data_IF_446640026235
#
_entry.id   IF_446640026235
#
_cell.length_a   1.000
_cell.length_b   1.000
_cell.length_c   1.000
_cell.angle_alpha   90.00
_cell.angle_beta   90.00
_cell.angle_gamma   90.00
#
_symmetry.space_group_name_H-M   'P 1'
#
loop_
_entity.id
_entity.type
_entity.pdbx_description
1 polymer ?
#
# COMPACT_ATOMS: atom_id res chain seq x y z
N UNK A 1 33.30 4.93 1.74
CA UNK A 1 32.78 4.21 0.39
C UNK A 1 31.52 3.87 0.88
N UNK A 2 30.57 5.19 -0.06
CA UNK A 2 29.36 4.66 -0.06
C UNK A 2 28.86 3.02 -0.76
N UNK A 3 27.75 3.07 -0.37
CA UNK A 3 27.07 1.65 -0.74
C UNK A 3 26.59 1.93 -2.19
N UNK A 4 26.71 0.82 -3.22
CA UNK A 4 26.48 0.96 -4.30
C UNK A 4 24.51 0.71 -4.23
N UNK A 5 24.24 1.54 -5.48
CA UNK A 5 22.36 0.62 -5.19
C UNK A 5 22.23 -0.79 -5.90
N UNK A 6 21.28 -1.59 -5.31
CA UNK A 6 20.74 -3.02 -6.23
C UNK A 6 19.25 -2.49 -6.39
N UNK A 7 19.06 -2.47 -7.66
CA UNK A 7 17.77 -2.80 -8.29
C UNK A 7 16.96 -4.19 -8.53
N UNK A 8 16.06 -3.60 -8.00
CA UNK A 8 15.32 -4.98 -8.17
C UNK A 8 13.74 -4.95 -8.71
N UNK A 9 13.81 -5.55 -10.03
CA UNK A 9 12.21 -5.05 -10.45
C UNK A 9 10.89 -4.88 -9.89
N UNK A 10 11.10 -5.95 -8.65
CA UNK A 10 9.99 -5.42 -7.97
C UNK A 10 10.42 -5.02 -6.84
N UNK A 11 11.07 -3.65 -6.50
CA UNK A 11 11.27 -2.87 -5.56
C UNK A 11 11.81 -1.62 -5.60
N UNK A 12 12.14 -1.40 -7.11
CA UNK A 12 12.78 -0.38 -7.18
C UNK A 12 14.50 -0.44 -6.76
N UNK A 13 15.55 1.02 -6.75
CA UNK A 13 16.98 1.01 -6.27
C UNK A 13 16.96 1.23 -4.60
N UNK A 14 17.66 0.35 -4.12
CA UNK A 14 18.25 0.90 -2.49
C UNK A 14 19.49 0.41 -2.22
N UNK A 15 20.10 1.61 -1.48
CA UNK A 15 21.85 1.08 -0.99
C UNK A 15 21.70 0.18 0.15
N UNK A 16 20.85 -0.27 1.13
CA UNK A 16 20.73 -0.40 2.42
C UNK A 16 19.69 -1.27 2.68
N UNK A 17 19.66 -1.76 4.08
CA UNK A 17 18.19 -2.92 4.28
C UNK A 17 17.11 -1.49 4.11
N UNK A 18 16.26 -2.53 3.26
CA UNK A 18 14.30 -1.67 3.70
C UNK A 18 13.86 -1.59 4.85
N UNK A 19 13.44 -0.91 5.06
CA UNK A 19 12.89 -0.57 6.32
C UNK A 19 11.65 -1.72 6.38
N UNK A 20 11.23 -2.09 7.76
CA UNK A 20 10.20 -2.91 8.10
C UNK A 20 8.62 -2.63 7.23
N UNK A 21 8.72 -1.57 7.62
CA UNK A 21 7.69 -0.88 6.81
C UNK A 21 7.58 -1.47 5.63
N UNK A 22 8.66 -1.21 4.41
CA UNK A 22 8.63 -1.69 2.85
C UNK A 22 9.01 -2.81 2.63
N UNK A 23 9.38 -3.52 3.73
CA UNK A 23 9.80 -5.06 3.71
C UNK A 23 8.06 -5.50 3.79
N UNK A 24 6.99 -5.35 4.51
CA UNK A 24 5.94 -5.94 4.79
C UNK A 24 4.66 -5.36 3.73
N UNK A 25 4.83 -4.44 2.79
CA UNK A 25 4.30 -4.01 1.58
C UNK A 25 4.56 -5.04 0.82
N UNK A 26 6.35 -4.92 0.58
CA UNK A 26 6.61 -5.54 -0.74
C UNK A 26 5.55 -7.15 -0.42
N UNK A 27 5.82 -7.65 0.51
CA UNK A 27 5.42 -9.20 1.12
C UNK A 27 3.77 -8.80 0.58
N UNK A 28 2.93 -8.05 0.59
CA UNK A 28 1.69 -7.60 0.39
C UNK A 28 0.74 -7.85 1.75
N UNK A 29 1.88 -7.69 2.90
CA UNK A 29 1.49 -8.13 4.41
C UNK A 29 1.10 -7.22 4.93
N UNK A 30 0.53 -5.78 4.27
CA UNK A 30 0.07 -5.02 4.84
C UNK A 30 -1.27 -3.84 4.64
N UNK A 31 -2.47 -4.04 5.07
CA UNK A 31 -2.64 -3.44 4.84
C UNK A 31 -2.93 -1.43 4.87
N UNK A 32 -3.75 -1.04 4.07
CA UNK A 32 -3.37 0.54 3.93
C UNK A 32 -4.42 1.29 4.75
N UNK A 33 -4.65 1.80 5.56
CA UNK A 33 -5.46 2.39 6.02
C UNK A 33 -5.52 4.27 5.56
N UNK A 34 -6.54 4.73 5.18
CA UNK A 34 -6.92 5.85 4.88
C UNK A 34 -7.89 6.50 5.61
N UNK A 35 -7.59 7.12 6.59
CA UNK A 35 -7.94 7.92 7.96
C UNK A 35 -9.04 9.04 7.44
N UNK A 36 -8.69 9.64 6.47
CA UNK A 36 -9.22 10.93 5.80
C UNK A 36 -8.56 11.81 4.64
N UNK A 37 -8.88 12.24 4.18
CA UNK A 37 -8.18 13.02 2.86
C UNK A 37 -8.29 14.68 3.30
N UNK A 38 -8.87 15.25 4.44
CA UNK A 38 -8.33 16.32 4.79
C UNK A 38 -7.22 16.74 5.09
N UNK A 39 -5.84 17.63 4.33
CA UNK A 39 -4.58 17.85 4.52
C UNK A 39 -4.64 19.60 4.83
N UNK A 40 -3.86 20.03 5.70
CA UNK A 40 -3.66 21.36 5.75
C UNK A 40 -2.42 21.86 4.65
N UNK A 41 -1.75 21.11 4.04
CA UNK A 41 -0.71 21.41 3.10
C UNK A 41 -1.48 21.19 1.62
N UNK A 42 -1.13 22.10 0.59
CA UNK A 42 -1.91 21.63 -0.90
C UNK A 42 -0.57 21.46 -1.53
N UNK A 43 -0.14 20.53 -1.53
CA UNK A 43 1.07 20.19 -2.36
C UNK A 43 0.48 20.24 -4.09
N UNK A 44 1.14 20.17 -4.83
CA UNK A 44 0.53 20.59 -5.84
C UNK A 44 0.73 19.22 -7.08
N UNK A 45 1.83 18.24 -6.20
CA UNK A 45 2.07 17.20 -6.73
C UNK A 45 0.87 16.02 -5.86
N UNK A 46 0.01 16.16 -5.45
CA UNK A 46 -0.85 15.34 -4.06
C UNK A 46 -1.46 14.25 -5.17
N UNK A 47 -1.19 13.45 -5.12
CA UNK A 47 -1.76 12.28 -6.41
C UNK A 47 -3.21 11.89 -5.41
N UNK A 48 -3.74 12.35 -4.41
CA UNK A 48 -4.85 11.19 -3.50
C UNK A 48 -5.92 11.91 -4.74
N UNK A 49 -6.64 10.89 -5.20
CA UNK A 49 -8.14 10.50 -6.28
C UNK A 49 -9.02 11.54 -5.95
N UNK A 50 -9.84 12.67 -6.74
CA UNK A 50 -10.78 13.19 -6.49
C UNK A 50 -12.03 12.99 -5.37
N UNK A 51 -12.14 11.56 -5.36
CA UNK A 51 -13.00 10.91 -4.51
C UNK A 51 -12.53 11.42 -2.77
N UNK A 52 -11.07 11.25 -2.98
CA UNK A 52 -10.74 11.06 -1.44
C UNK A 52 -10.29 12.76 -1.06
N UNK A 53 -9.21 13.64 -1.81
CA UNK A 53 -8.95 14.67 -1.42
C UNK A 53 -10.58 15.23 -0.85
N UNK A 54 -9.36 16.48 -0.05
CA UNK A 54 -10.29 17.47 0.83
C UNK A 54 -11.79 16.89 1.21
N UNK A 55 -11.87 15.34 1.45
CA UNK A 55 -12.83 14.75 2.01
C UNK A 55 -12.42 14.23 3.43
N UNK A 56 -14.13 13.93 4.58
CA UNK A 56 -13.60 13.20 5.54
C UNK A 56 -14.30 12.16 5.27
N UNK A 57 -13.28 10.84 4.66
CA UNK A 57 -13.75 9.68 4.17
C UNK A 57 -12.60 8.87 4.59
N UNK A 58 -12.90 7.69 4.76
CA UNK A 58 -12.00 6.11 5.58
C UNK A 58 -12.06 5.21 4.44
N UNK A 59 -10.84 4.57 4.32
CA UNK A 59 -10.98 3.34 3.38
C UNK A 59 -10.03 2.89 3.66
N UNK A 60 -9.78 1.33 3.88
CA UNK A 60 -9.09 0.18 3.77
C UNK A 60 -8.68 -0.34 2.87
N UNK A 61 -7.67 -0.62 2.13
CA UNK A 61 -7.18 -1.65 0.47
C UNK A 61 -7.92 -0.91 -0.40
N UNK A 62 -8.61 0.14 -0.59
CA UNK A 62 -9.50 1.12 -1.16
C UNK A 62 -10.77 0.44 -1.42
N UNK A 63 -11.52 0.14 -0.31
CA UNK A 63 -12.59 -0.27 0.40
C UNK A 63 -13.10 0.83 1.25
N UNK A 64 -14.68 1.57 0.77
CA UNK A 64 -15.07 2.56 2.06
C UNK A 64 -15.16 1.53 3.60
N UNK A 65 -15.08 2.17 4.66
CA UNK A 65 -15.06 1.47 5.91
C UNK A 65 -15.88 2.53 6.89
N UNK A 66 -17.20 1.73 7.13
CA UNK A 66 -17.95 2.21 7.93
C UNK A 66 -17.71 2.19 9.29
N UNK A 67 -16.55 1.05 9.87
CA UNK A 67 -16.20 1.15 11.33
C UNK A 67 -15.02 0.21 11.87
N UNK A 68 -14.06 0.65 12.47
CA UNK A 68 -13.26 0.25 12.91
C UNK A 68 -12.86 -1.33 12.52
N UNK A 69 -14.28 -2.29 13.09
CA UNK A 69 -14.34 -3.50 12.77
C UNK A 69 -13.87 -4.47 11.02
N UNK A 70 -14.65 -3.32 10.44
CA UNK A 70 -14.30 -3.43 8.46
C UNK A 70 -12.88 -3.27 8.83
N UNK A 71 -12.10 -2.52 8.87
CA UNK A 71 -10.11 -2.36 9.01
C UNK A 71 -9.72 -3.50 9.49
N UNK A 72 -10.34 -3.93 11.04
CA UNK A 72 -9.72 -5.21 11.65
C UNK A 72 -9.98 -6.85 10.51
N UNK A 73 -11.16 -6.80 10.09
CA UNK A 73 -11.42 -7.74 9.21
C UNK A 73 -10.44 -7.68 8.04
N UNK A 74 -10.77 -6.64 7.52
CA UNK A 74 -9.55 -6.38 6.13
C UNK A 74 -8.12 -7.08 6.35
N UNK A 75 -7.35 -6.61 7.90
CA UNK A 75 -6.59 -7.20 8.00
C UNK A 75 -6.70 -8.87 8.56
N UNK A 76 -7.43 -9.98 8.56
CA UNK A 76 -7.70 -10.80 8.94
C UNK A 76 -7.89 -11.34 7.07
N UNK A 77 -8.33 -10.51 6.41
CA UNK A 77 -8.64 -10.98 4.92
C UNK A 77 -6.68 -11.36 4.42
N UNK A 78 -6.25 -10.67 4.24
CA UNK A 78 -5.02 -10.48 3.86
C UNK A 78 -3.43 -11.12 4.95
N UNK A 79 -4.38 -11.65 6.14
CA UNK A 79 -3.44 -12.28 7.06
C UNK A 79 -2.16 -11.33 7.51
N UNK A 80 -2.86 -9.86 7.47
CA UNK A 80 -1.47 -8.93 8.20
C UNK A 80 -0.60 -9.01 8.94
N UNK A 81 0.67 -8.59 8.83
CA UNK A 81 1.71 -8.50 9.72
C UNK A 81 1.69 -6.86 10.24
N UNK A 82 0.85 -5.72 9.77
CA UNK A 82 1.02 -4.51 9.68
C UNK A 82 0.41 -3.93 8.88
N UNK A 83 0.16 -2.10 9.49
CA UNK A 83 -0.93 -1.55 8.64
C UNK A 83 0.27 0.05 8.21
N UNK A 84 -0.39 0.37 7.08
CA UNK A 84 0.02 1.89 6.72
C UNK A 84 -1.26 2.70 7.03
N UNK A 85 -0.98 3.75 8.06
CA UNK A 85 -1.78 4.62 8.53
C UNK A 85 -1.28 6.33 7.19
N UNK A 86 -2.45 6.49 6.47
CA UNK A 86 -2.20 7.40 4.78
C UNK A 86 -3.18 8.44 5.28
N UNK A 87 -3.46 9.25 4.28
CA UNK A 87 -4.50 10.16 4.49
C UNK A 87 -3.92 11.24 3.67
N UNK A 88 -4.73 12.50 3.70
CA UNK A 88 -4.84 13.81 3.62
C UNK A 88 -3.36 14.11 4.58
N UNK A 89 -3.98 14.04 6.10
CA UNK A 89 -2.92 13.98 6.85
C UNK A 89 -3.64 13.06 8.00
N UNK A 90 -2.96 11.93 8.46
CA UNK A 90 -4.13 10.78 9.45
C UNK A 90 -4.05 12.11 10.97
N UNK A 91 -3.03 12.70 11.19
CA UNK A 91 -2.51 13.66 12.15
C UNK A 91 -4.21 14.90 12.36
N UNK A 92 -4.62 15.15 11.76
CA UNK A 92 -5.69 16.09 11.34
C UNK A 92 -6.61 15.27 12.30
N UNK A 93 -7.21 14.01 12.24
CA UNK A 93 -7.98 13.41 12.51
C UNK A 93 -7.23 12.63 13.81
N UNK A 94 -6.69 12.92 14.98
CA UNK A 94 -5.44 12.57 15.37
C UNK A 94 -6.48 11.37 16.27
N UNK A 95 -7.68 11.18 16.93
CA UNK A 95 -8.42 10.59 17.96
C UNK A 95 -8.77 9.54 17.29
N UNK A 96 -9.37 9.41 15.71
CA UNK A 96 -9.67 8.28 14.83
C UNK A 96 -8.56 7.57 14.74
N UNK A 97 -6.90 8.20 14.50
CA UNK A 97 -5.94 7.51 13.77
C UNK A 97 -5.73 6.89 15.21
N UNK A 98 -5.89 7.13 16.48
CA UNK A 98 -5.66 6.67 17.74
C UNK A 98 -6.16 5.25 17.96
N UNK A 99 -7.23 5.48 17.75
CA UNK A 99 -8.41 4.53 17.98
C UNK A 99 -8.13 3.23 16.66
N UNK A 100 -8.11 3.49 15.36
CA UNK A 100 -7.11 2.17 14.32
C UNK A 100 -6.32 1.90 14.88
N UNK A 101 -5.04 2.86 15.65
CA UNK A 101 -3.50 2.24 16.24
C UNK A 101 -4.04 1.56 17.31
N UNK A 102 -4.76 1.25 18.25
CA UNK A 102 -4.75 0.83 19.41
C UNK A 102 -5.80 -0.30 19.08
N UNK A 103 -6.56 -0.47 18.20
CA UNK A 103 -7.57 -1.34 17.91
C UNK A 103 -6.84 -2.71 17.31
N UNK A 104 -5.92 -2.10 15.91
CA UNK A 104 -5.21 -3.04 15.81
C UNK A 104 -4.18 -3.61 16.50
N UNK A 105 -3.38 -3.18 17.31
CA UNK A 105 -2.43 -3.60 18.32
C UNK A 105 -3.14 -4.42 19.04
N UNK A 106 -3.92 -4.17 19.52
CA UNK A 106 -4.92 -4.50 20.49
C UNK A 106 -5.40 -6.28 20.15
N UNK A 107 -5.87 -5.82 18.81
CA UNK A 107 -5.98 -7.46 18.21
C UNK A 107 -4.92 -8.62 17.58
N UNK A 108 -3.93 -7.64 16.88
CA UNK A 108 -2.55 -8.71 16.10
C UNK A 108 -1.41 -8.59 17.58
N UNK A 109 -1.73 -7.75 18.20
CA UNK A 109 -0.18 -7.68 19.38
C UNK A 109 0.52 -6.69 18.90
N UNK A 110 1.16 -6.47 19.60
CA UNK A 110 2.98 -5.65 19.88
C UNK A 110 3.51 -5.74 18.54
N UNK A 111 3.88 -7.22 18.36
CA UNK A 111 4.50 -7.24 16.94
C UNK A 111 4.06 -6.32 15.91
N UNK A 112 2.02 -6.64 15.98
CA UNK A 112 1.78 -6.07 14.36
C UNK A 112 2.44 -4.59 13.86
N UNK A 113 3.16 -4.51 13.01
CA UNK A 113 3.75 -3.27 12.61
C UNK A 113 3.05 -2.00 11.73
N UNK A 114 2.89 -0.74 12.87
CA UNK A 114 2.12 0.20 12.11
C UNK A 114 3.02 1.23 12.05
N UNK A 115 2.88 1.92 10.63
CA UNK A 115 3.66 3.43 10.16
C UNK A 115 2.54 4.21 9.89
N UNK A 116 3.12 5.40 9.99
CA UNK A 116 2.44 6.31 10.12
C UNK A 116 2.73 7.45 8.83
N UNK A 117 1.67 7.94 7.90
CA UNK A 117 2.25 9.10 6.98
C UNK A 117 1.58 10.51 8.15
N UNK A 118 2.56 11.32 7.59
CA UNK A 118 2.46 12.93 8.36
C UNK A 118 3.04 13.42 7.50
N UNK A 119 2.42 14.88 6.61
CA UNK A 119 3.12 16.45 6.48
C UNK A 119 4.16 17.02 7.76
N UNK A 120 3.65 16.55 8.47
CA UNK A 120 4.26 16.98 9.63
C UNK A 120 3.82 18.89 10.46
N UNK A 121 2.82 18.90 9.20
CA UNK A 121 2.27 20.61 10.10
C UNK A 121 2.03 20.23 11.15
N UNK A 122 1.07 19.30 11.35
CA UNK A 122 0.37 19.62 12.58
C UNK A 122 0.88 18.79 14.06
N UNK A 123 2.52 18.25 13.45
CA UNK A 123 2.79 17.42 14.74
C UNK A 123 3.56 18.72 15.83
N UNK A 124 3.76 18.12 16.72
CA UNK A 124 4.20 18.56 18.05
C UNK A 124 4.36 17.94 18.78
N UNK A 125 4.96 18.61 19.81
CA UNK A 125 5.80 17.03 21.33
C UNK A 125 4.91 16.24 21.82
N UNK A 126 3.01 17.17 22.10
CA UNK A 126 1.91 16.26 22.49
C UNK A 126 1.28 15.08 21.51
N UNK A 127 1.53 15.22 20.51
CA UNK A 127 0.77 14.54 19.59
C UNK A 127 1.90 13.54 19.38
N UNK A 128 3.49 14.00 19.28
CA UNK A 128 4.20 12.36 19.26
C UNK A 128 4.60 11.51 20.87
N UNK A 129 4.27 12.16 21.70
CA UNK A 129 3.91 11.74 22.63
C UNK A 129 2.16 10.90 22.85
N UNK A 130 1.49 11.08 22.18
CA UNK A 130 0.25 10.91 22.37
C UNK A 130 0.28 9.23 21.06
N UNK A 131 0.99 9.56 20.05
CA UNK A 131 1.51 8.85 18.89
C UNK A 131 2.31 7.53 19.49
N UNK A 132 3.10 7.28 20.77
CA UNK A 132 3.67 6.48 21.16
C UNK A 132 3.35 5.80 22.02
N UNK A 133 2.37 6.46 22.71
CA UNK A 133 1.96 5.80 23.88
C UNK A 133 0.60 4.97 23.45
N UNK A 134 0.09 5.84 22.27
CA UNK A 134 -0.98 4.21 21.26
C UNK A 134 -0.25 2.98 20.73
N UNK A 135 1.54 2.54 21.04
CA UNK A 135 2.03 1.85 20.14
C UNK A 135 2.41 2.22 18.74
N UNK A 136 2.70 3.22 18.13
CA UNK A 136 3.18 3.33 16.98
C UNK A 136 4.35 3.24 16.79
N UNK A 137 4.71 2.07 15.88
CA UNK A 137 6.23 1.48 15.62
C UNK A 137 6.96 2.90 14.87
N UNK A 138 6.36 3.20 13.64
CA UNK A 138 7.27 3.81 12.22
C UNK A 138 6.52 5.53 12.05
N UNK A 139 7.25 6.41 12.21
CA UNK A 139 6.91 7.83 11.37
C UNK A 139 7.67 7.65 10.20
N UNK A 140 6.64 8.39 9.36
CA UNK A 140 7.06 8.82 7.52
C UNK A 140 7.04 10.14 7.56
N UNK A 141 7.65 10.84 7.57
CA UNK A 141 7.43 12.32 7.21
C UNK A 141 7.76 13.00 5.94
N UNK A 142 6.54 13.56 5.69
CA UNK A 142 6.59 14.18 3.77
C UNK A 142 7.42 15.96 4.11
N UNK A 143 8.60 16.04 4.32
CA UNK A 143 9.68 16.72 4.19
C UNK A 143 10.12 17.49 3.26
N UNK A 144 8.72 18.82 2.82
CA UNK A 144 9.18 19.87 1.83
C UNK A 144 9.51 20.72 1.82
N UNK A 145 9.73 21.29 3.27
CA UNK A 145 10.64 22.13 3.63
C UNK A 145 11.67 21.74 4.84
N UNK A 146 12.66 22.39 5.07
CA UNK A 146 13.53 22.14 5.67
C UNK A 146 12.85 22.47 6.97
N UNK A 147 12.23 23.57 7.27
CA UNK A 147 11.26 23.89 8.16
C UNK A 147 10.92 22.88 9.29
N UNK A 148 10.88 21.75 8.87
CA UNK A 148 10.50 20.15 9.68
C UNK A 148 11.23 19.76 9.71
N UNK A 149 12.38 19.93 9.60
CA UNK A 149 13.68 19.04 10.19
C UNK A 149 13.32 18.72 11.96
N UNK A 150 13.32 20.04 12.91
CA UNK A 150 12.95 20.03 13.79
C UNK A 150 12.12 18.96 14.46
N UNK A 151 10.54 18.83 14.03
CA UNK A 151 10.02 17.75 13.96
C UNK A 151 10.70 16.56 13.86
N UNK A 152 11.19 15.98 12.76
CA UNK A 152 11.28 14.76 12.40
C UNK A 152 12.78 14.25 13.75
N UNK A 153 13.49 15.36 13.86
CA UNK A 153 14.54 15.46 15.41
C UNK A 153 14.26 14.90 16.78
N UNK A 154 12.80 15.30 16.43
CA UNK A 154 12.08 15.31 17.79
C UNK A 154 11.70 13.83 17.90
N UNK A 155 10.99 13.59 17.05
CA UNK A 155 10.63 12.09 16.67
C UNK A 155 11.59 10.99 16.74
N UNK A 156 12.82 11.63 16.35
CA UNK A 156 14.06 10.64 16.41
C UNK A 156 14.51 10.52 18.08
N UNK A 157 14.61 11.66 18.61
CA UNK A 157 14.76 11.72 20.22
C UNK A 157 13.70 10.85 21.23
N UNK A 158 12.53 10.99 20.95
CA UNK A 158 11.66 10.24 21.58
C UNK A 158 11.91 8.64 21.48
N UNK A 159 12.23 8.05 20.17
CA UNK A 159 12.64 6.76 19.99
C UNK A 159 12.11 6.45 18.82
N UNK A 160 11.37 6.81 18.19
CA UNK A 160 10.38 6.36 16.78
C UNK A 160 11.56 5.58 15.74
N UNK A 161 10.67 4.85 15.11
CA UNK A 161 11.67 4.34 13.53
C UNK A 161 11.19 5.77 12.61
N UNK A 162 12.14 6.23 12.45
CA UNK A 162 11.47 7.35 11.44
C UNK A 162 12.12 7.62 10.94
N UNK A 163 11.67 7.78 9.41
CA UNK A 163 11.65 8.22 7.82
C UNK A 163 11.11 8.95 7.73
N UNK A 164 11.80 9.62 6.10
CA UNK A 164 11.10 10.47 5.49
C UNK A 164 10.86 9.66 4.27
N UNK A 165 9.39 10.51 3.33
CA UNK A 165 9.02 10.09 2.24
C UNK A 165 8.26 11.36 1.34
N UNK A 166 9.18 11.05 0.20
CA UNK A 166 9.23 11.92 -0.72
C UNK A 166 8.89 12.20 -2.13
N UNK A 167 8.73 12.72 -3.17
CA UNK A 167 8.32 12.25 -4.29
C UNK A 167 9.24 12.39 -5.34
N UNK A 168 10.06 12.20 -6.35
CA UNK A 168 11.07 12.35 -6.88
C UNK A 168 10.51 13.34 -8.16
N UNK A 169 10.74 14.38 -8.08
CA UNK A 169 10.53 15.53 -9.30
C UNK A 169 11.36 15.91 -9.87
N UNK A 170 12.20 16.01 -10.81
CA UNK A 170 12.70 16.00 -12.26
C UNK A 170 13.16 17.07 -12.09
N UNK A 171 13.39 18.23 -11.54
CA UNK A 171 13.85 19.30 -11.75
C UNK A 171 15.23 19.25 -10.75
N UNK A 172 15.72 20.60 -11.53
CA UNK A 172 17.44 20.81 -10.67
C UNK A 172 17.00 21.44 -9.49
N UNK A 173 16.15 21.99 -9.07
CA UNK A 173 15.96 22.70 -7.67
C UNK A 173 15.61 21.70 -6.49
N UNK A 174 14.32 20.88 -6.91
CA UNK A 174 13.99 19.96 -6.80
C UNK A 174 15.01 18.70 -6.32
N UNK A 175 15.79 18.65 -7.00
CA UNK A 175 16.97 17.71 -7.25
C UNK A 175 18.40 18.01 -6.14
N UNK A 176 18.43 19.39 -5.78
CA UNK A 176 19.39 19.74 -5.13
C UNK A 176 18.72 19.86 -3.89
N UNK A 177 17.70 20.48 -3.66
CA UNK A 177 16.97 20.50 -2.30
C UNK A 177 17.06 18.75 -2.26
N UNK A 178 16.73 17.70 -2.26
CA UNK A 178 16.96 16.54 -2.16
C UNK A 178 17.76 16.35 -1.67
N UNK A 179 19.06 16.49 -2.30
CA UNK A 179 20.66 15.72 -1.58
C UNK A 179 20.52 16.79 -0.57
N UNK A 180 20.47 18.08 -0.21
CA UNK A 180 20.84 18.88 1.03
C UNK A 180 19.90 17.99 2.07
N UNK A 181 18.72 17.95 1.62
CA UNK A 181 17.68 17.34 2.64
C UNK A 181 18.59 15.82 3.28
N UNK A 182 19.04 14.92 2.31
CA UNK A 182 19.86 13.72 2.61
C UNK A 182 20.79 13.87 3.56
N UNK A 183 21.50 14.56 3.58
CA UNK A 183 22.73 15.50 4.12
C UNK A 183 21.94 15.63 5.85
N UNK A 184 21.32 16.43 6.11
CA UNK A 184 20.32 16.72 7.22
C UNK A 184 20.20 15.66 7.68
N UNK A 185 19.11 14.48 7.11
CA UNK A 185 18.57 13.60 7.67
C UNK A 185 19.91 12.84 8.54
N UNK A 186 20.66 12.39 7.21
CA UNK A 186 22.27 11.84 8.09
C UNK A 186 22.20 12.31 8.87
N UNK A 187 22.97 14.26 9.42
CA UNK A 187 22.99 14.33 10.54
C UNK A 187 21.79 14.28 11.79
N UNK A 188 20.52 14.21 11.44
CA UNK A 188 19.81 13.92 12.52
C UNK A 188 19.80 12.18 12.88
N UNK A 189 20.28 11.63 12.23
CA UNK A 189 20.16 9.98 12.73
C UNK A 189 19.34 9.11 11.82
N UNK A 190 18.42 10.05 11.18
CA UNK A 190 17.19 9.84 10.57
C UNK A 190 17.52 7.97 10.03
N UNK A 191 17.00 6.72 10.01
CA UNK A 191 17.11 5.80 9.49
C UNK A 191 16.90 5.40 8.03
N UNK A 192 15.53 6.36 7.58
CA UNK A 192 15.62 5.80 6.12
C UNK A 192 15.06 6.93 5.05
N UNK A 193 15.09 7.18 3.79
CA UNK A 193 14.40 7.73 2.83
C UNK A 193 13.77 7.18 2.13
N UNK A 194 12.74 7.45 2.11
CA UNK A 194 12.05 6.56 0.58
C UNK A 194 11.30 7.86 -0.38
N UNK A 195 11.99 7.55 -1.62
CA UNK A 195 11.57 8.58 -2.98
C UNK A 195 10.72 7.67 -4.01
N UNK A 196 9.71 8.56 -3.85
CA UNK A 196 8.68 7.66 -4.48
C UNK A 196 8.57 8.18 -6.08
N UNK A 197 8.76 7.28 -7.18
CA UNK A 197 8.52 8.29 -8.60
C UNK A 197 6.82 9.02 -8.69
N UNK A 198 7.29 10.13 -9.26
CA UNK A 198 6.19 10.79 -9.04
C UNK A 198 4.96 10.72 -9.52
N UNK A 199 4.06 10.02 -9.24
CA UNK A 199 2.78 9.50 -9.96
C UNK A 199 1.66 10.96 -10.13
N UNK A 200 1.64 10.53 -11.36
CA UNK A 200 0.41 11.49 -12.17
C UNK A 200 -0.82 11.26 -12.39
N UNK A 201 -2.16 11.80 -11.28
CA UNK A 201 -3.34 11.53 -10.93
C UNK A 201 -4.52 12.24 -11.87
N UNK A 202 -5.58 11.76 -11.78
CA UNK A 202 -6.63 13.10 -12.35
C UNK A 202 -6.37 14.41 -11.65
N UNK A 203 -6.50 14.33 -10.38
CA UNK A 203 -6.16 15.65 -9.49
C UNK A 203 -5.11 16.51 -9.39
N UNK A 204 -4.01 15.93 -10.14
CA UNK A 204 -2.52 16.36 -9.85
C UNK A 204 -2.24 17.19 -11.33
N UNK A 205 -2.76 16.47 -12.50
CA UNK A 205 -2.29 16.50 -14.06
C UNK A 205 -1.95 17.76 -14.41
N UNK A 206 -3.14 18.34 -14.44
CA UNK A 206 -3.31 20.07 -14.68
C UNK A 206 -1.73 20.82 -13.83
N UNK A 207 -1.60 20.58 -12.80
CA UNK A 207 -0.84 21.17 -11.71
C UNK A 207 0.64 20.96 -12.31
N UNK A 208 0.95 19.56 -12.27
CA UNK A 208 1.98 19.07 -13.16
C UNK A 208 2.51 19.90 -14.18
N UNK A 209 1.28 20.14 -15.65
CA UNK A 209 1.88 20.75 -16.40
C UNK A 209 2.31 22.26 -16.23
N UNK A 210 1.55 22.74 -15.05
CA UNK A 210 1.53 24.13 -14.93
C UNK A 210 3.09 24.20 -14.42
N UNK A 211 3.38 23.52 -13.85
CA UNK A 211 4.62 23.30 -13.00
C UNK A 211 6.26 23.25 -14.17
N UNK A 212 5.85 22.96 -15.28
CA UNK A 212 6.63 22.54 -16.25
C UNK A 212 7.24 21.20 -16.99
N UNK A 213 6.11 20.38 -15.84
CA UNK A 213 6.53 19.04 -16.33
C UNK A 213 5.78 17.85 -17.38
N UNK A 214 6.25 17.19 -17.67
CA UNK A 214 5.26 16.69 -19.25
C UNK A 214 5.18 15.46 -18.63
N UNK A 215 4.01 14.84 -18.56
CA UNK A 215 3.31 13.85 -18.11
C UNK A 215 3.53 12.78 -19.00
N UNK A 216 3.88 11.71 -18.73
CA UNK A 216 3.76 10.32 -19.62
C UNK A 216 3.22 8.79 -19.02
N UNK A 217 1.80 8.64 -19.34
CA UNK A 217 1.19 7.56 -18.75
C UNK A 217 0.97 8.36 -17.18
N UNK A 218 1.18 7.32 -16.34
CA UNK A 218 1.26 7.78 -14.97
C UNK A 218 2.13 8.09 -13.91
N UNK A 219 3.21 8.58 -14.76
CA UNK A 219 4.46 9.27 -14.30
C UNK A 219 4.87 10.72 -15.17
N UNK A 220 5.93 11.32 -14.86
CA UNK A 220 6.49 12.29 -15.68
C UNK A 220 7.73 11.75 -17.12
N UNK A 221 7.71 12.40 -17.86
CA UNK A 221 9.05 12.53 -18.66
C UNK A 221 10.40 12.98 -17.67
N UNK A 222 11.74 12.19 -18.26
CA UNK A 222 13.16 12.35 -17.43
C UNK A 222 13.31 12.42 -16.67
N UNK A 223 12.24 11.65 -15.61
CA UNK A 223 12.52 10.82 -14.39
C UNK A 223 13.77 9.92 -14.19
N UNK A 224 14.09 8.71 -15.50
CA UNK A 224 15.20 8.34 -14.99
C UNK A 224 16.68 8.87 -15.44
N UNK A 225 16.47 9.63 -16.10
CA UNK A 225 17.53 10.20 -16.33
C UNK A 225 18.40 10.62 -15.60
N UNK A 226 17.38 11.81 -14.82
CA UNK A 226 17.91 12.47 -13.47
C UNK A 226 17.96 11.67 -12.23
N UNK A 227 16.98 10.68 -12.39
CA UNK A 227 17.24 9.43 -11.02
C UNK A 227 18.87 8.76 -11.21
N UNK A 228 19.34 8.65 -12.77
CA UNK A 228 20.55 8.03 -12.42
C UNK A 228 21.98 9.00 -11.49
N UNK A 229 21.81 10.35 -11.97
CA UNK A 229 22.44 11.39 -11.72
C UNK A 229 22.53 11.15 -10.31
N UNK A 230 21.23 11.13 -9.79
CA UNK A 230 21.10 11.04 -8.31
C UNK A 230 21.43 9.98 -7.33
N UNK A 231 21.42 9.00 -7.99
CA UNK A 231 21.67 7.68 -7.41
C UNK A 231 23.47 7.69 -7.37
N UNK A 232 24.06 8.15 -8.60
CA UNK A 232 25.65 8.28 -8.41
C UNK A 232 26.19 9.10 -7.45
N UNK A 233 25.54 10.34 -7.02
CA UNK A 233 25.98 10.98 -6.33
C UNK A 233 25.27 10.84 -4.94
N UNK A 234 24.45 9.83 -4.89
CA UNK A 234 24.17 8.84 -3.39
C UNK A 234 25.01 7.97 -3.35
N UNK A 235 25.15 7.54 -4.16
CA UNK A 235 26.63 6.41 -3.91
C UNK A 235 27.69 7.15 -3.54
N UNK A 236 28.38 8.10 -3.45
CA UNK A 236 29.67 8.40 -3.37
C UNK A 236 29.29 9.71 -1.44
N UNK A 237 28.22 10.26 -1.47
CA UNK A 237 27.99 10.64 -0.66
C UNK A 237 26.83 10.57 0.85
N UNK A 238 26.60 9.37 0.41
CA UNK A 238 25.65 9.11 1.63
C UNK A 238 26.24 7.85 1.87
N UNK A 239 25.78 7.65 3.51
CA UNK A 239 26.89 6.41 4.33
C UNK A 239 25.96 5.52 5.14
N UNK A 240 25.13 6.15 5.92
CA UNK A 240 24.38 5.70 6.88
C UNK A 240 23.04 5.86 6.66
N UNK A 241 22.17 6.62 5.77
CA UNK A 241 20.90 7.24 5.32
C UNK A 241 20.50 5.76 4.50
N UNK A 242 19.71 4.93 4.71
CA UNK A 242 19.10 4.10 3.57
C UNK A 242 18.51 4.79 2.85
N UNK A 243 18.22 4.78 1.36
CA UNK A 243 17.38 5.53 0.26
C UNK A 243 17.15 4.43 -0.51
N UNK A 244 15.83 4.54 -0.28
CA UNK A 244 14.91 3.19 -1.36
C UNK A 244 14.00 4.03 -2.20
N UNK A 245 14.28 4.32 -3.43
CA UNK A 245 13.60 4.50 -4.66
C UNK A 245 12.34 3.75 -4.93
N UNK A 246 11.21 4.28 -4.96
CA UNK A 246 10.14 2.83 -4.90
C UNK A 246 9.54 3.49 -6.41
N UNK A 247 9.28 2.73 -7.42
CA UNK A 247 8.52 2.59 -8.70
C UNK A 247 6.99 3.02 -8.58
N UNK A 248 6.18 3.48 -9.43
CA UNK A 248 4.78 3.26 -9.79
C UNK A 248 4.63 1.99 -9.66
N UNK A 249 5.37 1.34 -11.13
CA UNK A 249 5.22 -0.19 -11.61
C UNK A 249 5.08 -0.97 -10.20
N UNK A 250 5.82 -0.83 -9.27
CA UNK A 250 6.20 -1.72 -7.82
C UNK A 250 4.52 -1.39 -7.33
N UNK A 251 3.81 -0.12 -6.79
CA UNK A 251 2.74 0.00 -6.56
C UNK A 251 1.67 -0.77 -6.70
N UNK A 252 1.67 -0.43 -8.22
CA UNK A 252 -0.09 -1.19 -8.93
C UNK A 252 0.73 -2.50 -9.01
N UNK A 253 1.60 -3.40 -9.41
CA UNK A 253 1.69 -4.68 -10.08
C UNK A 253 1.94 -5.71 -9.32
N UNK A 254 2.94 -5.39 -7.73
CA UNK A 254 3.47 -5.84 -6.85
C UNK A 254 2.87 -5.73 -5.33
N UNK A 255 2.59 -5.19 -5.09
CA UNK A 255 2.05 -4.66 -3.59
C UNK A 255 0.02 -4.87 -3.92
N UNK A 256 -0.35 -4.62 -4.63
CA UNK A 256 -1.62 -4.73 -4.95
C UNK A 256 -1.78 -6.78 -5.24
N UNK A 257 -1.51 -7.06 -6.01
CA UNK A 257 -1.30 -8.35 -6.81
C UNK A 257 -1.04 -9.22 -5.65
N UNK A 258 -0.02 -8.92 -4.70
CA UNK A 258 0.36 -9.78 -3.62
C UNK A 258 -0.96 -9.81 -2.65
N UNK A 259 -1.21 -8.88 -2.44
CA UNK A 259 -2.33 -8.63 -1.19
C UNK A 259 -3.65 -9.31 -1.80
N UNK A 260 -3.82 -9.43 -3.08
CA UNK A 260 -4.94 -10.08 -3.84
C UNK A 260 -4.59 -11.27 -3.75
N UNK A 261 -3.79 -12.06 -4.13
CA UNK A 261 -2.94 -13.14 -3.86
C UNK A 261 -3.43 -13.49 -2.35
N UNK A 262 -2.58 -13.01 -1.25
CA UNK A 262 -3.50 -13.66 0.04
C UNK A 262 -4.43 -13.23 0.51
N UNK A 263 -5.55 -12.36 -0.25
CA UNK A 263 -6.57 -12.63 -0.05
C UNK A 263 -7.85 -13.85 -0.32
N UNK A 264 -7.24 -14.03 -1.57
CA UNK A 264 -7.79 -15.15 -2.43
C UNK A 264 -7.57 -16.40 -1.21
N UNK A 265 -6.39 -16.73 -1.34
CA UNK A 265 -6.15 -17.99 -0.58
C UNK A 265 -6.89 -17.42 0.89
N UNK A 266 -7.15 -16.98 1.97
CA UNK A 266 -7.70 -16.61 3.00
C UNK A 266 -9.00 -16.13 3.39
N UNK A 267 -9.31 -15.74 2.12
CA UNK A 267 -10.94 -15.89 2.02
C UNK A 267 -11.91 -16.77 0.88
N UNK A 268 -10.96 -17.92 0.66
CA UNK A 268 -11.73 -18.90 -0.01
C UNK A 268 -12.77 -19.65 0.44
N UNK A 269 -14.31 -19.66 -0.67
CA UNK A 269 -15.31 -20.29 0.21
C UNK A 269 -14.93 -22.29 0.08
N UNK A 270 -15.68 -22.59 0.67
CA UNK A 270 -15.12 -24.10 0.61
C UNK A 270 -15.89 -24.87 -0.84
N UNK A 271 -15.95 -24.42 -1.56
CA UNK A 271 -16.78 -24.61 -3.02
C UNK A 271 -15.45 -23.86 -4.29
N UNK A 272 -14.80 -23.13 -3.86
CA UNK A 272 -13.56 -22.30 -4.68
C UNK A 272 -12.15 -22.69 -4.73
N UNK A 273 -11.77 -21.98 -5.78
CA UNK A 273 -10.00 -22.17 -5.65
C UNK A 273 -9.33 -21.34 -6.45
N UNK A 274 -8.32 -20.53 -5.16
CA UNK A 274 -7.55 -19.49 -5.43
C UNK A 274 -6.79 -19.39 -6.47
N UNK A 275 -6.74 -18.51 -7.66
CA UNK A 275 -5.84 -18.47 -9.03
C UNK A 275 -4.75 -18.13 -8.40
N UNK A 276 -3.74 -18.10 -9.34
CA UNK A 276 -2.44 -17.12 -9.64
C UNK A 276 -2.44 -15.70 -9.63
N UNK A 277 -3.54 -15.21 -10.22
CA UNK A 277 -3.58 -14.02 -10.05
C UNK A 277 -4.17 -13.25 -9.09
N UNK A 278 -4.56 -14.04 -8.16
CA UNK A 278 -5.12 -13.47 -6.46
C UNK A 278 -6.54 -13.43 -6.86
N UNK A 279 -7.64 -13.78 -7.75
CA UNK A 279 -8.84 -13.78 -7.87
C UNK A 279 -9.45 -15.56 -7.61
N UNK A 280 -11.37 -16.07 -6.96
CA UNK A 280 -11.16 -16.89 -7.20
C UNK A 280 -12.16 -17.31 -8.43
N UNK A 281 -12.12 -19.02 -8.38
CA UNK A 281 -13.24 -19.69 -9.18
C UNK A 281 -14.05 -20.43 -8.33
N UNK A 282 -15.14 -20.51 -8.64
CA UNK A 282 -16.32 -21.52 -8.19
C UNK A 282 -16.87 -22.27 -10.07
N UNK A 283 -17.41 -23.33 -9.50
CA UNK A 283 -18.42 -23.85 -10.15
C UNK A 283 -19.62 -24.45 -10.14
N UNK A 284 -20.42 -23.79 -10.17
CA UNK A 284 -21.76 -24.40 -9.87
C UNK A 284 -22.91 -24.94 -10.44
N UNK A 285 -22.96 -26.05 -10.15
CA UNK A 285 -23.81 -27.39 -11.31
C UNK A 285 -25.69 -27.03 -11.27
N UNK A 286 -25.79 -27.45 -12.57
CA UNK A 286 -27.40 -27.44 -12.36
C UNK A 286 -28.17 -29.14 -12.94
N UNK A 287 -29.22 -29.45 -12.52
CA UNK A 287 -29.65 -30.78 -13.15
C UNK A 287 -28.33 -31.72 -12.59
N UNK A 288 -28.98 -31.80 -10.80
CA UNK A 288 -27.34 -32.81 -9.70
C UNK A 288 -28.27 -34.75 -9.92
N UNK A 289 -29.56 -34.87 -10.72
CA UNK A 289 -29.74 -36.43 -10.46
C UNK A 289 -29.03 -37.17 -11.29
N UNK A 290 -27.91 -37.09 -11.62
CA UNK A 290 -26.86 -37.63 -12.06
C UNK A 290 -25.41 -37.74 -11.56
N UNK A 291 -25.17 -37.07 -10.25
CA UNK A 291 -23.92 -36.44 -9.61
C UNK A 291 -23.89 -37.92 -8.45
N UNK A 292 -22.36 -37.75 -8.67
CA UNK A 292 -22.36 -39.04 -7.36
C UNK A 292 -21.66 -37.58 -5.85
N UNK A 293 -22.72 -37.43 -5.38
CA UNK A 293 -23.12 -37.31 -3.88
C UNK A 293 -21.45 -36.80 -3.32
N UNK A 294 -20.37 -37.48 -4.17
CA UNK A 294 -19.34 -37.26 -2.63
C UNK A 294 -18.56 -36.14 -3.87
N UNK A 295 -19.04 -35.35 -4.77
CA UNK A 295 -18.07 -34.59 -5.25
C UNK A 295 -19.30 -32.90 -5.19
N UNK A 296 -20.15 -33.28 -4.78
CA UNK A 296 -21.20 -32.02 -4.72
C UNK A 296 -21.04 -31.20 -3.22
N UNK A 297 -20.65 -30.38 -3.34
CA UNK A 297 -20.68 -29.44 -2.14
C UNK A 297 -22.17 -28.23 -2.22
N UNK A 298 -22.96 -28.27 -1.11
CA UNK A 298 -23.76 -28.02 -1.13
C UNK A 298 -23.80 -26.38 -0.27
N UNK A 299 -23.68 -24.92 -0.99
CA UNK A 299 -23.30 -24.13 -0.11
C UNK A 299 -24.74 -22.86 -0.41
N UNK A 300 -25.20 -22.28 0.10
CA UNK A 300 -26.02 -21.17 0.46
C UNK A 300 -27.66 -21.60 -0.68
N UNK A 301 -27.69 -22.95 -0.68
CA UNK A 301 -28.97 -23.59 -1.23
C UNK A 301 -28.89 -23.50 -2.98
N UNK A 302 -27.27 -23.56 -2.94
CA UNK A 302 -26.84 -24.11 -4.63
C UNK A 302 -25.52 -24.81 -4.34
N UNK A 303 -25.52 -25.62 -5.53
CA UNK A 303 -24.67 -26.94 -5.64
C UNK A 303 -23.73 -26.48 -6.91
N UNK A 304 -22.08 -26.66 -5.82
CA UNK A 304 -21.02 -27.05 -6.33
C UNK A 304 -20.47 -28.36 -6.39
N UNK A 305 -19.36 -27.86 -7.56
CA UNK A 305 -18.36 -29.23 -7.40
C UNK A 305 -17.19 -28.29 -7.79
N UNK A 306 -16.07 -28.67 -6.58
CA UNK A 306 -14.24 -28.23 -6.49
C UNK A 306 -13.90 -28.17 -8.28
N UNK A 307 -13.48 -26.98 -8.65
CA UNK A 307 -12.68 -27.05 -9.88
C UNK A 307 -11.54 -27.95 -10.22
N UNK A 308 -10.69 -28.71 -9.07
CA UNK A 308 -10.27 -29.52 -9.55
C UNK A 308 -11.06 -30.99 -9.96
N UNK A 309 -12.36 -31.46 -9.66
CA UNK A 309 -12.56 -32.42 -9.75
C UNK A 309 -13.96 -32.40 -11.33
N UNK A 310 -13.60 -30.77 -11.69
CA UNK A 310 -14.66 -30.55 -13.01
C UNK A 310 -14.24 -31.46 -13.96
N UNK A 311 -13.40 -32.48 -13.91
CA UNK A 311 -13.24 -33.48 -14.88
C UNK A 311 -14.34 -34.77 -14.97
N UNK A 312 -14.67 -35.11 -13.77
CA UNK A 312 -16.15 -35.99 -13.46
C UNK A 312 -16.94 -35.62 -13.84
N UNK A 313 -17.54 -34.41 -14.82
CA UNK A 313 -18.48 -33.50 -15.11
C UNK A 313 -18.62 -34.25 -16.53
N UNK A 314 -17.51 -34.65 -16.58
CA UNK A 314 -17.90 -35.18 -18.85
C UNK A 314 -18.18 -35.96 -19.05
N UNK A 315 -19.11 -35.82 -20.57
CA UNK A 315 -19.63 -37.05 -21.05
C UNK A 315 -21.04 -36.77 -19.97
N UNK A 316 -21.88 -35.70 -18.88
CA UNK A 316 -22.54 -36.72 -18.26
C UNK A 316 -24.18 -35.41 -18.31
N UNK A 317 -23.86 -34.68 -19.93
CA UNK A 317 -24.74 -33.61 -19.79
C UNK A 317 -25.07 -32.31 -19.10
N UNK A 318 -24.21 -32.30 -17.88
CA UNK A 318 -24.56 -31.54 -16.75
C UNK A 318 -23.96 -29.69 -16.98
N UNK A 319 -25.60 -29.05 -16.63
CA UNK A 319 -25.13 -27.52 -17.01
C UNK A 319 -24.56 -27.05 -16.01
N UNK A 320 -23.01 -26.42 -16.33
CA UNK A 320 -22.41 -25.71 -14.86
C UNK A 320 -21.88 -24.17 -15.52
N UNK A 321 -21.80 -23.04 -14.46
CA UNK A 321 -21.73 -21.88 -14.88
C UNK A 321 -20.40 -21.96 -13.62
N UNK A 322 -19.14 -21.28 -14.84
CA UNK A 322 -17.97 -21.57 -14.29
C UNK A 322 -17.58 -20.00 -14.40
N UNK A 323 -17.40 -19.36 -12.83
CA UNK A 323 -17.28 -17.95 -12.25
C UNK A 323 -16.44 -17.57 -11.87
N UNK A 324 -15.46 -16.86 -12.14
CA UNK A 324 -14.20 -16.23 -11.70
C UNK A 324 -14.51 -14.75 -10.75
N UNK A 325 -14.01 -14.50 -10.00
CA UNK A 325 -14.34 -12.74 -9.31
C UNK A 325 -13.06 -12.90 -8.53
N UNK A 326 -13.15 -11.53 -8.17
CA UNK A 326 -12.19 -10.68 -7.22
C UNK A 326 -12.56 -11.57 -5.49
N UNK A 327 -12.02 -11.71 -4.68
CA UNK A 327 -12.05 -12.03 -3.38
C UNK A 327 -12.79 -11.61 -2.69
N UNK A 328 -13.36 -10.17 -2.90
CA UNK A 328 -13.36 -9.27 -1.92
C UNK A 328 -14.87 -8.61 -2.37
N UNK A 329 -14.95 -9.15 -3.58
CA UNK A 329 -16.58 -8.42 -4.27
C UNK A 329 -16.86 -9.31 -5.18
N UNK A 330 -18.40 -9.37 -4.99
CA UNK A 330 -18.97 -10.07 -5.76
C UNK A 330 -18.98 -9.32 -7.58
N UNK A 331 -18.15 -8.93 -7.53
CA UNK A 331 -17.38 -8.63 -9.03
C UNK A 331 -17.03 -10.09 -9.99
N UNK A 332 -17.73 -10.09 -10.59
CA UNK A 332 -17.87 -11.55 -11.75
C UNK A 332 -16.61 -10.41 -12.44
N UNK A 333 -15.51 -11.30 -12.79
CA UNK A 333 -14.64 -10.91 -13.72
C UNK A 333 -15.24 -12.10 -15.60
N UNK A 334 -15.22 -13.11 -14.58
CA UNK A 334 -15.14 -13.89 -15.70
C UNK A 334 -16.51 -15.01 -15.73
N UNK A 335 -17.72 -15.54 -16.62
CA UNK A 335 -18.45 -16.04 -16.59
C UNK A 335 -18.86 -17.27 -17.56
N UNK A 336 -18.78 -18.51 -17.53
CA UNK A 336 -18.73 -19.44 -18.84
C UNK A 336 -19.63 -20.26 -18.34
N UNK A 337 -21.28 -20.40 -18.86
CA UNK A 337 -22.17 -21.87 -18.93
C UNK A 337 -20.90 -22.51 -19.73
N UNK A 338 -20.93 -24.03 -19.15
CA UNK A 338 -20.46 -24.86 -20.29
C UNK A 338 -21.66 -26.54 -19.58
N UNK A 339 -21.64 -26.79 -20.80
CA UNK A 339 -22.04 -28.62 -20.59
C UNK A 339 -21.09 -29.50 -20.52
N UNK A 340 -21.02 -30.23 -19.97
CA UNK A 340 -20.32 -31.17 -19.52
C UNK A 340 -20.54 -32.49 -20.03
#
# INVERSE_FOLDING_TARGET
MGKTFKYHYTTGYFNLFLPKGCRYCLAGMKIVVFITGICLDRCWYCPISKEKIGRDVVFVDEEHVKSIDDIVLEAYKINAFGAGITGGDPIFSIERTRQVIKELKREFGNRFHIHLYTSGRLVDDNILGLLYETGLDEIRFHVYSYELLPKVEKAVTIGFDVGVEVPFIPTEDYVSFLKDLIVQLERIGVKFININELEVSESNIENIILHGLRPRGLTVENTWEKLKEFLSWCETNVKNLAVHFCTLSFKDKVQFRRRMLRKAVNTIGVHEIATREGTNISIMVKNVHELDENILISFLGKNYVLPTECYRLRGKGIKALIIEYYPFSNTVLNERCVVY
#
